data_IF_107097733570
#
_entry.id   IF_107097733570
#
_cell.length_a   1.000
_cell.length_b   1.000
_cell.length_c   1.000
_cell.angle_alpha   90.00
_cell.angle_beta   90.00
_cell.angle_gamma   90.00
#
_symmetry.space_group_name_H-M   'P 1'
#
loop_
_entity.id
_entity.type
_entity.pdbx_description
1 polymer ?
#
# COMPACT_ATOMS: atom_id res chain seq x y z
N UNK A 1 -20.45 2.43 69.03
CA UNK A 1 -21.08 2.71 67.68
C UNK A 1 -20.59 2.36 66.44
N UNK A 2 -20.78 1.35 65.98
CA UNK A 2 -19.89 1.05 64.61
C UNK A 2 -20.54 1.50 63.42
N UNK A 3 -19.79 2.35 62.78
CA UNK A 3 -20.50 3.03 61.54
C UNK A 3 -20.92 1.93 60.30
N UNK A 4 -21.71 1.91 59.65
CA UNK A 4 -21.76 0.75 58.26
C UNK A 4 -21.05 0.99 57.17
N UNK A 5 -20.34 0.07 56.66
CA UNK A 5 -19.36 0.07 55.77
C UNK A 5 -20.57 0.29 54.61
N UNK A 6 -19.82 0.92 53.16
CA UNK A 6 -20.49 1.66 52.37
C UNK A 6 -20.49 0.33 50.94
N UNK A 7 -22.00 0.79 50.80
CA UNK A 7 -22.11 -0.61 49.45
C UNK A 7 -21.02 -0.78 48.63
N UNK A 8 -20.26 -1.71 48.09
CA UNK A 8 -19.35 -2.23 47.03
C UNK A 8 -19.82 -0.95 45.68
N UNK A 9 -19.14 0.10 44.99
CA UNK A 9 -19.14 0.17 43.69
C UNK A 9 -19.18 -0.80 42.51
N UNK A 10 -20.31 -1.27 41.85
CA UNK A 10 -21.11 -2.02 41.05
C UNK A 10 -19.97 -2.09 39.72
N UNK A 11 -19.26 -3.05 39.34
CA UNK A 11 -18.57 -3.06 38.24
C UNK A 11 -18.82 -2.09 37.02
N UNK A 12 -18.61 -1.62 36.37
CA UNK A 12 -18.96 -1.01 35.26
C UNK A 12 -19.03 -1.54 33.94
N UNK A 13 -20.42 -1.73 33.50
CA UNK A 13 -20.32 -2.36 32.23
C UNK A 13 -19.73 -1.53 30.66
N UNK A 14 -18.78 -2.37 30.11
CA UNK A 14 -17.74 -1.88 29.06
C UNK A 14 -19.21 -1.89 27.95
N UNK A 15 -19.12 -0.37 27.75
CA UNK A 15 -20.24 -0.26 26.08
C UNK A 15 -19.57 -1.44 25.01
N UNK A 16 -21.18 -1.75 24.45
CA UNK A 16 -20.85 -2.62 23.39
C UNK A 16 -19.09 -2.45 22.37
N UNK A 17 -18.98 -0.90 22.12
CA UNK A 17 -18.10 -0.71 20.93
C UNK A 17 -17.03 0.27 21.78
N UNK A 18 -16.06 -0.67 23.21
CA UNK A 18 -15.16 -0.28 23.57
C UNK A 18 -14.02 -0.71 23.01
N UNK A 19 -13.28 -0.30 21.61
CA UNK A 19 -13.00 -0.94 21.04
C UNK A 19 -11.02 -0.23 21.64
N UNK A 20 -10.27 -0.38 21.92
CA UNK A 20 -9.23 -0.58 22.18
C UNK A 20 -8.20 0.73 21.38
N UNK A 21 -7.40 1.46 21.47
CA UNK A 21 -6.45 2.11 20.77
C UNK A 21 -5.25 1.14 19.93
N UNK A 22 -5.25 0.40 20.66
CA UNK A 22 -4.22 -1.07 20.04
C UNK A 22 -5.07 -1.65 18.77
N UNK A 23 -6.30 -2.10 19.22
CA UNK A 23 -6.96 -2.74 18.09
C UNK A 23 -7.08 -1.96 17.18
N UNK A 24 -7.07 -0.23 17.00
CA UNK A 24 -7.38 0.99 16.32
C UNK A 24 -6.18 0.58 15.30
N UNK A 25 -6.14 0.12 13.67
CA UNK A 25 -4.96 -0.04 13.03
C UNK A 25 -4.82 1.59 12.43
N UNK A 26 -4.28 2.09 13.38
CA UNK A 26 -3.56 3.67 13.45
C UNK A 26 -2.56 3.91 12.65
N UNK A 27 -1.60 2.60 12.83
CA UNK A 27 -0.04 2.45 11.86
C UNK A 27 -0.66 2.53 10.29
N UNK A 28 -1.08 1.87 9.95
CA UNK A 28 -1.83 1.75 8.75
C UNK A 28 -2.26 2.97 7.81
N UNK A 29 -3.28 3.75 8.58
CA UNK A 29 -4.05 5.33 8.79
C UNK A 29 -2.78 5.74 8.38
N UNK A 30 -1.90 6.63 9.56
CA UNK A 30 -0.94 7.70 9.52
C UNK A 30 0.47 6.95 8.65
N UNK A 31 0.53 5.90 7.84
CA UNK A 31 1.48 5.44 6.87
C UNK A 31 0.30 6.06 5.62
N UNK A 32 -0.84 5.75 5.93
CA UNK A 32 -1.16 6.48 4.12
C UNK A 32 -1.39 7.49 3.90
N UNK A 33 -1.71 8.60 5.28
CA UNK A 33 -1.91 9.63 5.41
C UNK A 33 -0.26 10.48 4.91
N UNK A 34 0.67 9.70 5.57
CA UNK A 34 2.20 10.26 5.20
C UNK A 34 2.65 9.94 4.20
N UNK A 35 1.88 9.16 3.33
CA UNK A 35 2.09 8.43 1.85
C UNK A 35 1.69 9.37 1.01
N UNK A 36 0.43 10.26 1.05
CA UNK A 36 -0.23 11.38 0.42
C UNK A 36 0.60 12.83 0.90
N UNK A 37 1.26 12.43 1.95
CA UNK A 37 1.45 13.99 2.09
C UNK A 37 2.88 14.35 0.71
N UNK A 38 2.83 15.49 0.18
CA UNK A 38 3.86 15.69 -0.88
C UNK A 38 5.31 16.25 -0.54
N UNK A 39 6.11 16.76 0.99
CA UNK A 39 6.45 16.87 1.23
C UNK A 39 7.17 16.05 2.07
N UNK A 40 6.54 15.09 2.75
CA UNK A 40 7.74 13.80 2.95
C UNK A 40 7.94 13.14 2.00
N UNK A 41 7.43 13.20 0.83
CA UNK A 41 7.52 12.32 -0.50
C UNK A 41 8.75 13.06 -0.88
N UNK A 42 9.00 14.11 -0.98
CA UNK A 42 9.79 15.09 -1.71
C UNK A 42 11.08 14.56 -0.58
N UNK A 43 11.11 14.51 0.41
CA UNK A 43 12.22 14.57 1.35
C UNK A 43 12.51 12.87 0.81
N UNK A 44 11.92 11.94 0.78
CA UNK A 44 12.16 10.27 1.12
C UNK A 44 12.75 10.54 -0.41
N UNK A 45 12.70 10.72 -1.49
CA UNK A 45 12.85 11.06 -2.96
C UNK A 45 14.13 11.80 -2.81
N UNK A 46 14.61 12.75 -2.26
CA UNK A 46 15.43 13.66 -1.74
C UNK A 46 16.74 12.73 -1.35
N UNK A 47 16.42 11.95 -0.20
CA UNK A 47 17.13 11.06 0.47
C UNK A 47 17.72 10.21 -0.21
N UNK A 48 16.75 9.06 -0.86
CA UNK A 48 16.84 7.98 -1.85
C UNK A 48 18.07 8.41 -2.84
N UNK A 49 17.58 9.21 -3.05
CA UNK A 49 18.73 10.55 -4.90
C UNK A 49 19.71 10.25 -4.54
N UNK A 50 20.25 10.87 -3.10
CA UNK A 50 21.69 11.46 -2.41
C UNK A 50 22.18 9.82 -1.75
N UNK A 51 21.81 8.84 -1.39
CA UNK A 51 22.43 7.89 -0.89
C UNK A 51 22.48 7.28 -2.05
N UNK A 52 21.72 6.64 -3.12
CA UNK A 52 21.91 5.86 -4.32
C UNK A 52 23.08 6.16 -4.94
N UNK A 53 23.96 5.24 -4.44
CA UNK A 53 25.43 5.43 -5.55
C UNK A 53 25.12 4.71 -7.04
N UNK A 54 24.40 3.94 -7.43
CA UNK A 54 23.87 3.76 -8.64
C UNK A 54 23.12 4.60 -9.41
N UNK A 55 22.90 6.04 -8.25
CA UNK A 55 22.40 7.24 -9.66
C UNK A 55 23.55 8.09 -9.89
N UNK A 56 24.35 8.08 -8.74
CA UNK A 56 25.29 8.91 -9.11
C UNK A 56 26.29 8.19 -10.15
N UNK A 57 26.14 7.25 -9.96
CA UNK A 57 27.02 6.34 -11.07
C UNK A 57 26.45 6.28 -12.63
N UNK A 58 25.36 6.82 -12.55
CA UNK A 58 24.53 6.83 -14.14
C UNK A 58 24.49 8.22 -14.32
N UNK A 59 24.62 9.29 -13.44
CA UNK A 59 24.90 10.35 -13.85
C UNK A 59 26.35 10.81 -14.60
N UNK A 60 27.42 10.24 -13.74
CA UNK A 60 28.42 10.25 -14.65
C UNK A 60 28.84 9.27 -15.84
N UNK A 61 27.87 8.63 -15.91
CA UNK A 61 27.69 7.49 -16.96
C UNK A 61 27.10 8.81 -18.44
N UNK A 62 26.15 8.98 -17.81
CA UNK A 62 25.30 9.91 -18.54
C UNK A 62 26.31 11.38 -19.52
N UNK A 63 26.83 11.69 -18.25
CA UNK A 63 27.86 13.15 -18.20
C UNK A 63 28.88 12.57 -19.47
N UNK A 64 29.47 11.64 -19.38
CA UNK A 64 30.51 11.00 -20.01
C UNK A 64 30.00 11.02 -21.27
N UNK A 65 28.39 10.45 -21.50
CA UNK A 65 28.02 9.88 -23.14
C UNK A 65 27.32 10.97 -23.58
N UNK A 66 27.53 12.31 -22.98
CA UNK A 66 26.95 13.55 -23.74
C UNK A 66 27.92 14.18 -24.21
N UNK A 67 28.88 13.87 -23.60
CA UNK A 67 30.42 14.50 -24.26
C UNK A 67 30.65 13.78 -25.36
N UNK A 68 30.44 12.38 -25.30
CA UNK A 68 30.74 11.46 -26.62
C UNK A 68 29.73 11.47 -27.49
N UNK A 69 28.46 12.54 -27.65
CA UNK A 69 27.51 12.67 -28.82
C UNK A 69 26.81 12.00 -28.30
N UNK A 70 26.68 10.64 -27.50
CA UNK A 70 25.46 9.60 -27.06
C UNK A 70 24.60 9.74 -26.49
N UNK A 71 24.39 11.12 -25.86
CA UNK A 71 23.81 11.54 -24.47
C UNK A 71 22.24 10.72 -24.86
N UNK A 72 21.61 11.09 -25.58
CA UNK A 72 20.20 10.91 -25.96
C UNK A 72 19.70 9.23 -25.66
N UNK A 73 21.03 8.34 -26.42
CA UNK A 73 20.92 7.16 -26.25
C UNK A 73 21.16 6.64 -24.67
N UNK A 74 21.88 7.37 -24.17
CA UNK A 74 22.34 6.57 -22.66
C UNK A 74 20.52 6.88 -21.94
N UNK A 75 20.13 8.56 -21.99
CA UNK A 75 19.12 8.58 -21.60
C UNK A 75 18.09 7.44 -21.49
N UNK A 76 17.67 7.08 -22.70
CA UNK A 76 16.81 6.36 -23.36
C UNK A 76 17.43 4.85 -22.26
N UNK A 77 18.41 4.26 -22.50
CA UNK A 77 18.61 3.56 -21.65
C UNK A 77 18.47 3.53 -20.10
N UNK A 78 18.39 4.74 -20.05
CA UNK A 78 18.68 4.84 -18.26
C UNK A 78 17.12 4.99 -17.74
N UNK A 79 16.25 5.31 -18.74
CA UNK A 79 14.88 5.80 -18.58
C UNK A 79 14.44 4.00 -18.08
N UNK A 80 14.44 3.18 -19.07
CA UNK A 80 14.11 1.94 -19.42
C UNK A 80 14.78 0.95 -18.51
N UNK A 81 15.87 0.99 -18.14
CA UNK A 81 16.28 0.44 -16.83
C UNK A 81 15.64 0.96 -14.95
N UNK A 82 15.39 2.74 -15.32
CA UNK A 82 14.70 3.16 -14.35
C UNK A 82 13.38 2.77 -14.23
N UNK A 83 12.44 2.49 -15.09
CA UNK A 83 11.53 1.50 -15.00
C UNK A 83 11.52 0.38 -14.53
N UNK A 84 12.45 -0.70 -15.08
CA UNK A 84 12.86 -1.95 -14.39
C UNK A 84 13.14 -1.88 -12.95
N UNK A 85 14.02 -1.07 -12.88
CA UNK A 85 14.41 -0.78 -11.38
C UNK A 85 13.59 -0.86 -10.31
N UNK A 86 12.41 0.44 -10.97
CA UNK A 86 11.11 0.71 -9.96
C UNK A 86 10.24 0.25 -10.00
N UNK A 87 10.16 -1.11 -10.72
CA UNK A 87 9.04 -2.01 -10.49
C UNK A 87 9.13 -2.64 -9.39
N UNK A 88 8.34 -2.16 -8.34
CA UNK A 88 8.23 -3.21 -7.11
C UNK A 88 7.90 -4.05 -7.17
N UNK A 89 8.30 -4.67 -5.98
CA UNK A 89 7.15 -5.77 -5.53
C UNK A 89 5.88 -5.70 -5.06
N UNK A 90 4.84 -6.51 -5.38
CA UNK A 90 3.47 -6.42 -4.85
C UNK A 90 3.89 -6.77 -3.22
N UNK A 91 3.11 -6.16 -2.26
CA UNK A 91 3.42 -6.54 -0.98
C UNK A 91 2.97 -8.14 -0.61
N UNK A 92 3.00 -8.62 -0.52
CA UNK A 92 2.31 -10.04 0.21
C UNK A 92 1.35 -10.15 0.76
N UNK A 93 -0.14 -10.40 0.03
CA UNK A 93 -0.87 -10.60 0.33
C UNK A 93 -2.10 -9.80 -0.55
N UNK A 94 -1.25 -9.16 -0.98
CA UNK A 94 -2.13 -8.08 -1.85
C UNK A 94 -2.88 -8.18 -2.74
N UNK A 95 -3.92 -8.46 -2.94
CA UNK A 95 -4.89 -8.96 -4.26
C UNK A 95 -4.85 -7.99 -5.50
N UNK A 96 -4.83 -8.38 -6.65
CA UNK A 96 -4.41 -7.33 -7.83
C UNK A 96 -5.47 -7.00 -8.74
N UNK A 97 -5.61 -6.25 -9.49
CA UNK A 97 -6.15 -6.22 -10.23
C UNK A 97 -7.29 -6.80 -11.32
N UNK A 98 -6.82 -7.96 -11.40
CA UNK A 98 -7.28 -8.93 -12.14
C UNK A 98 -7.39 -10.38 -11.70
N UNK A 99 -8.23 -10.69 -11.15
CA UNK A 99 -8.63 -12.44 -10.83
C UNK A 99 -7.98 -13.17 -10.91
N UNK A 100 -7.19 -13.37 -12.39
CA UNK A 100 -6.63 -14.07 -12.76
C UNK A 100 -4.23 -13.87 -12.11
N UNK A 101 -4.23 -13.04 -11.83
CA UNK A 101 -2.81 -12.94 -11.22
C UNK A 101 -3.14 -13.24 -9.37
N UNK A 102 -4.31 -13.57 -8.80
CA UNK A 102 -4.70 -14.03 -7.71
C UNK A 102 -4.33 -15.27 -7.28
N UNK A 103 -3.91 -15.73 -6.26
CA UNK A 103 -3.85 -17.36 -5.94
C UNK A 103 -5.50 -17.79 -5.89
N UNK A 104 -5.44 -18.79 -6.26
CA UNK A 104 -6.86 -19.20 -7.09
C UNK A 104 -8.38 -18.57 -7.66
N UNK A 105 -6.86 -17.19 -8.53
CA UNK A 105 -8.16 -17.00 -9.24
C UNK A 105 -8.86 -16.00 -8.08
N UNK A 106 -9.37 -15.85 -7.19
CA UNK A 106 -9.85 -15.18 -6.16
C UNK A 106 -10.59 -14.06 -6.99
N UNK A 107 -11.67 -13.87 -6.86
CA UNK A 107 -13.01 -12.95 -7.05
C UNK A 107 -12.44 -11.81 -7.07
N UNK A 108 -12.79 -10.34 -7.44
CA UNK A 108 -12.41 -9.43 -7.21
C UNK A 108 -13.51 -8.87 -6.33
N UNK A 109 -13.15 -8.07 -5.41
CA UNK A 109 -14.21 -7.09 -4.58
C UNK A 109 -14.61 -6.37 -5.54
N UNK A 110 -16.28 -6.21 -5.50
CA UNK A 110 -16.86 -5.62 -7.17
C UNK A 110 -17.15 -6.43 -7.89
N UNK A 111 -16.72 -7.47 -8.35
CA UNK A 111 -16.59 -8.29 -9.24
C UNK A 111 -17.42 -8.94 -9.59
N UNK A 112 -18.85 -9.18 -10.52
CA UNK A 112 -19.56 -10.03 -10.85
C UNK A 112 -19.50 -11.36 -10.33
N UNK A 113 -20.76 -11.96 -9.40
CA UNK A 113 -20.31 -13.32 -8.85
C UNK A 113 -20.85 -14.38 -10.13
N UNK A 114 -20.46 -15.13 -10.94
CA UNK A 114 -21.14 -15.58 -11.87
C UNK A 114 -22.19 -16.53 -11.68
N UNK A 115 -21.67 -17.40 -10.18
CA UNK A 115 -22.68 -18.78 -9.61
C UNK A 115 -24.01 -17.86 -9.01
N UNK A 116 -23.99 -16.63 -8.52
CA UNK A 116 -25.14 -15.98 -8.06
C UNK A 116 -25.80 -15.37 -9.78
N UNK A 117 -25.13 -15.15 -10.39
CA UNK A 117 -25.93 -14.57 -11.98
C UNK A 117 -26.68 -15.32 -12.38
N UNK A 118 -25.92 -16.59 -12.42
CA UNK A 118 -26.21 -17.94 -12.98
C UNK A 118 -27.76 -18.54 -12.50
N UNK A 119 -27.64 -18.57 -10.97
CA UNK A 119 -28.41 -18.33 -9.86
C UNK A 119 -29.97 -18.03 -9.92
N UNK A 120 -29.60 -16.08 -10.62
CA UNK A 120 -30.45 -15.48 -10.22
C UNK A 120 -31.45 -15.58 -12.03
N UNK A 121 -30.13 -15.72 -13.04
CA UNK A 121 -31.02 -16.14 -14.40
C UNK A 121 -31.99 -17.32 -14.34
N UNK A 122 -31.42 -18.84 -13.72
CA UNK A 122 -32.40 -19.87 -13.57
C UNK A 122 -33.44 -19.53 -12.95
N UNK A 123 -33.91 -18.88 -12.06
CA UNK A 123 -34.92 -18.55 -11.21
C UNK A 123 -35.63 -17.77 -11.72
N UNK A 124 -35.20 -16.70 -12.35
CA UNK A 124 -35.82 -15.73 -13.66
C UNK A 124 -36.49 -16.64 -14.45
N UNK A 125 -36.00 -17.57 -15.33
CA UNK A 125 -36.43 -17.89 -16.19
C UNK A 125 -37.68 -19.54 -16.20
N UNK A 126 -37.79 -19.73 -14.65
CA UNK A 126 -39.00 -20.54 -14.57
C UNK A 126 -40.25 -19.75 -14.10
#
# INVERSE_FOLDING_TARGET
MAKPKDPAKAPKVKKPYHIKKADLHLDEYIEDQNSKNPSLLAQRVVAHLKASFQFKLYLALQFVAVVAGYGQAMLIVGLLWAMIANTGKRKDGELSAYSLFNEDVQAIQGSTDMEALERELRTRAL
#
